data_IF_750675143684
#
_entry.id   IF_750675143684
#
_cell.length_a   1.000
_cell.length_b   1.000
_cell.length_c   1.000
_cell.angle_alpha   90.00
_cell.angle_beta   90.00
_cell.angle_gamma   90.00
#
_symmetry.space_group_name_H-M   'P 1'
#
loop_
_entity.id
_entity.type
_entity.pdbx_description
1 polymer ?
#
# COMPACT_ATOMS: atom_id res chain seq x y z
N UNK A 1 -3.41 8.19 -9.73
CA UNK A 1 -2.30 7.85 -10.48
C UNK A 1 -2.88 6.84 -11.75
N UNK A 2 -3.82 5.60 -11.25
CA UNK A 2 -4.27 5.56 -12.35
C UNK A 2 -4.83 5.61 -12.89
N UNK A 3 -5.55 7.00 -13.54
CA UNK A 3 -6.08 7.96 -14.37
C UNK A 3 -4.83 8.68 -14.98
N UNK A 4 -3.49 8.91 -14.34
CA UNK A 4 -2.83 9.38 -15.46
C UNK A 4 -2.05 8.42 -15.95
N UNK A 5 -1.83 6.85 -15.95
CA UNK A 5 -1.79 5.87 -16.64
C UNK A 5 -2.82 5.99 -17.91
N UNK A 6 -4.27 6.35 -17.74
CA UNK A 6 -5.27 5.92 -18.94
C UNK A 6 -5.02 7.12 -19.52
N UNK A 7 -4.83 8.02 -19.06
CA UNK A 7 -4.74 9.35 -19.65
C UNK A 7 -3.39 9.52 -20.55
N UNK A 8 -2.21 8.97 -20.01
CA UNK A 8 -0.97 8.88 -20.77
C UNK A 8 -0.95 7.65 -21.74
N UNK A 9 -2.37 6.57 -22.29
CA UNK A 9 -2.39 5.69 -23.07
C UNK A 9 -1.57 4.59 -22.97
N UNK A 10 -1.17 4.14 -21.69
CA UNK A 10 -0.71 3.46 -21.49
C UNK A 10 -1.10 2.04 -21.45
N UNK A 11 -0.24 0.74 -22.21
CA UNK A 11 -0.88 -0.64 -22.79
C UNK A 11 -0.51 -1.73 -22.14
N UNK A 12 -1.00 -2.75 -21.98
CA UNK A 12 0.22 -3.96 -21.30
C UNK A 12 0.06 -3.74 -19.88
N UNK A 13 0.44 -4.98 -19.29
CA UNK A 13 0.74 -4.96 -18.10
C UNK A 13 1.60 -3.99 -16.89
N UNK A 14 1.19 -3.80 -15.73
CA UNK A 14 1.71 -2.81 -14.91
C UNK A 14 1.39 -2.95 -13.43
N UNK A 15 2.61 -2.60 -12.46
CA UNK A 15 2.37 -2.91 -10.99
C UNK A 15 1.51 -1.86 -10.64
N UNK A 16 0.99 -1.57 -10.05
CA UNK A 16 0.29 -0.14 -9.44
C UNK A 16 0.50 -0.46 -8.05
N UNK A 17 1.64 0.14 -7.23
CA UNK A 17 1.71 -0.44 -5.89
C UNK A 17 2.45 0.95 -5.12
N UNK A 18 2.08 0.81 -3.86
CA UNK A 18 3.37 2.07 -3.24
C UNK A 18 4.85 2.13 -3.42
N UNK A 19 5.36 3.08 -2.62
CA UNK A 19 6.73 2.78 -2.93
C UNK A 19 7.25 2.32 -1.69
N UNK A 20 8.36 2.01 -2.01
CA UNK A 20 9.24 0.98 -0.69
C UNK A 20 8.76 -0.44 -0.47
N UNK A 21 9.22 -1.23 0.45
CA UNK A 21 9.67 -2.67 0.83
C UNK A 21 9.37 -3.10 2.64
N UNK A 22 8.67 -3.85 3.02
CA UNK A 22 8.05 -3.98 4.05
C UNK A 22 7.91 -5.48 4.67
N UNK A 23 7.93 -5.48 5.91
CA UNK A 23 7.19 -6.57 6.47
C UNK A 23 5.31 -6.65 6.93
N UNK A 24 5.14 -7.61 6.99
CA UNK A 24 3.84 -7.52 7.75
C UNK A 24 4.07 -6.96 8.85
N UNK A 25 4.96 -7.46 9.71
CA UNK A 25 4.65 -7.12 11.24
C UNK A 25 5.18 -5.70 11.12
N UNK A 26 6.18 -4.52 10.22
CA UNK A 26 6.54 -3.36 10.18
C UNK A 26 4.86 -2.59 10.15
N UNK A 27 4.15 -3.25 9.17
CA UNK A 27 2.99 -2.91 8.63
C UNK A 27 2.13 -2.31 9.84
N UNK A 28 1.60 -3.74 10.66
CA UNK A 28 1.10 -3.67 11.66
C UNK A 28 1.52 -3.13 12.60
N UNK A 29 2.47 -2.64 12.82
CA UNK A 29 3.22 -1.43 14.11
C UNK A 29 3.08 0.05 13.59
N UNK A 30 3.05 0.26 12.35
CA UNK A 30 2.32 1.73 11.23
C UNK A 30 1.07 1.78 11.52
N UNK A 31 -0.02 0.47 11.16
CA UNK A 31 -1.54 0.90 11.37
C UNK A 31 -1.39 1.19 13.49
N UNK A 32 -1.03 0.20 14.07
CA UNK A 32 -0.95 0.39 15.87
C UNK A 32 -0.81 1.84 15.56
N UNK A 33 0.59 2.52 15.22
CA UNK A 33 0.96 4.27 15.76
C UNK A 33 0.18 5.46 15.20
N UNK A 34 -0.97 4.62 14.52
CA UNK A 34 -1.43 5.54 13.18
C UNK A 34 -2.86 5.46 13.66
N UNK A 35 -3.59 5.07 14.46
CA UNK A 35 -4.43 4.51 15.27
C UNK A 35 -4.17 5.04 16.61
N UNK A 36 -3.28 5.64 16.86
CA UNK A 36 -2.96 5.59 18.59
C UNK A 36 -3.04 4.68 19.83
N UNK A 37 -2.42 3.32 19.14
CA UNK A 37 -2.44 2.41 19.69
C UNK A 37 -1.29 1.84 20.35
N UNK A 38 -0.86 1.28 21.33
CA UNK A 38 -0.12 0.59 21.94
C UNK A 38 0.74 -0.28 20.78
N UNK A 39 2.08 0.10 20.17
CA UNK A 39 2.63 -0.63 19.21
C UNK A 39 3.61 -1.28 19.77
N UNK A 40 3.59 -2.13 21.48
CA UNK A 40 4.03 -3.21 22.10
C UNK A 40 3.52 -4.50 22.14
N UNK A 41 2.52 -3.94 21.53
CA UNK A 41 0.97 -5.41 21.36
C UNK A 41 1.49 -5.86 19.88
N UNK A 42 2.30 -5.51 19.25
CA UNK A 42 2.50 -5.92 17.86
C UNK A 42 3.81 -6.78 17.81
N UNK A 43 4.15 -8.30 17.93
CA UNK A 43 4.87 -9.08 18.26
C UNK A 43 5.40 -10.12 16.77
N UNK A 44 6.47 -9.57 16.39
CA UNK A 44 6.87 -10.29 15.12
C UNK A 44 6.73 -11.75 15.45
N UNK A 45 6.03 -12.74 14.28
CA UNK A 45 6.08 -14.27 14.26
C UNK A 45 5.96 -14.27 12.65
N UNK A 46 7.03 -15.85 12.28
CA UNK A 46 6.71 -16.57 11.49
C UNK A 46 5.70 -16.81 10.37
N UNK A 47 5.87 -17.15 9.09
CA UNK A 47 5.15 -17.66 8.46
C UNK A 47 4.14 -19.06 8.50
N UNK A 48 5.01 -19.74 9.22
CA UNK A 48 4.92 -20.97 9.70
C UNK A 48 3.77 -20.95 10.92
N UNK A 49 4.19 -19.95 11.87
CA UNK A 49 2.96 -19.78 13.16
C UNK A 49 1.87 -19.00 12.39
N UNK A 50 1.82 -18.45 11.48
CA UNK A 50 0.92 -17.74 11.04
C UNK A 50 -0.81 -18.76 10.78
N UNK A 51 -0.17 -20.48 10.54
CA UNK A 51 -1.70 -21.18 10.44
C UNK A 51 -2.28 -21.02 9.23
N UNK A 52 -1.62 -20.39 8.34
CA UNK A 52 -2.05 -19.79 6.69
C UNK A 52 -2.12 -21.44 5.69
N UNK A 53 -3.60 -21.52 5.41
CA UNK A 53 -3.81 -22.68 4.56
C UNK A 53 -3.08 -22.79 3.39
N UNK A 54 -2.97 -21.12 2.78
CA UNK A 54 -2.35 -21.06 1.57
C UNK A 54 -0.69 -20.72 1.77
N UNK A 55 0.15 -21.51 1.03
CA UNK A 55 1.61 -20.82 0.75
C UNK A 55 1.44 -19.39 0.67
N UNK A 56 2.19 -18.94 0.95
CA UNK A 56 2.83 -17.34 1.02
C UNK A 56 4.22 -17.23 0.41
N UNK A 57 4.52 -16.51 -1.02
CA UNK A 57 5.81 -16.24 -0.70
C UNK A 57 6.53 -15.67 -0.40
N UNK A 58 7.79 -15.68 0.32
CA UNK A 58 8.40 -15.05 1.40
C UNK A 58 9.02 -13.65 0.63
N UNK A 59 9.14 -13.26 -0.47
CA UNK A 59 9.43 -11.90 -1.15
C UNK A 59 8.17 -11.82 -2.20
N UNK A 60 7.05 -10.51 -1.89
CA UNK A 60 6.43 -9.79 -2.74
C UNK A 60 5.94 -8.43 -3.12
N UNK A 61 7.64 -8.16 -3.32
CA UNK A 61 7.98 -6.60 -3.71
C UNK A 61 7.41 -6.75 -5.28
N UNK A 62 6.88 -5.57 -6.11
CA UNK A 62 6.90 -5.61 -7.21
C UNK A 62 7.50 -4.52 -7.87
N UNK A 63 8.61 -4.47 -9.14
CA UNK A 63 9.14 -3.48 -9.94
C UNK A 63 8.02 -2.73 -10.58
N UNK A 64 7.73 -1.23 -9.58
CA UNK A 64 7.17 -0.41 -10.53
C UNK A 64 7.56 1.06 -11.93
N UNK A 65 9.12 0.56 -11.52
CA UNK A 65 9.38 1.36 -12.79
C UNK A 65 8.96 1.53 -13.79
N UNK A 66 8.33 0.59 -14.63
CA UNK A 66 7.20 0.98 -15.52
C UNK A 66 6.14 2.35 -15.12
N UNK A 67 5.43 2.10 -14.44
CA UNK A 67 4.50 3.34 -13.78
C UNK A 67 5.24 3.86 -13.37
N UNK A 68 6.41 4.80 -12.33
CA UNK A 68 6.66 5.49 -12.50
C UNK A 68 7.32 6.01 -13.24
N UNK A 69 8.02 5.99 -14.72
CA UNK A 69 7.77 6.54 -15.83
C UNK A 69 7.03 6.98 -16.92
N UNK A 70 6.35 6.07 -16.65
CA UNK A 70 4.79 6.71 -17.37
C UNK A 70 4.48 7.67 -16.50
N UNK A 71 3.59 7.71 -15.06
CA UNK A 71 3.01 8.76 -14.94
C UNK A 71 3.76 10.09 -14.25
N UNK A 72 5.37 9.82 -14.73
CA UNK A 72 6.27 10.94 -14.60
C UNK A 72 6.70 11.57 -13.47
N UNK A 73 6.33 10.80 -12.49
CA UNK A 73 6.80 10.82 -10.64
C UNK A 73 7.26 9.86 -9.85
N UNK A 74 7.70 10.18 -8.68
CA UNK A 74 7.41 8.89 -7.88
C UNK A 74 6.02 8.65 -7.27
N UNK A 75 6.42 7.10 -6.65
CA UNK A 75 4.87 6.63 -5.94
C UNK A 75 4.89 6.91 -5.00
N UNK A 76 4.01 7.43 -4.20
CA UNK A 76 3.82 7.74 -2.75
C UNK A 76 4.34 6.28 -1.79
N UNK A 77 5.34 6.84 -0.71
CA UNK A 77 5.35 6.14 0.52
C UNK A 77 4.50 5.00 0.98
N UNK A 78 4.59 3.93 1.17
CA UNK A 78 3.36 2.93 1.25
C UNK A 78 3.46 3.38 3.26
N UNK A 79 4.18 3.74 4.03
CA UNK A 79 3.80 4.17 4.99
C UNK A 79 2.88 5.39 5.34
N UNK A 80 3.19 6.52 4.13
CA UNK A 80 2.37 7.83 4.02
C UNK A 80 0.89 7.63 3.61
N UNK A 81 0.27 6.33 2.87
CA UNK A 81 -0.84 5.79 2.68
C UNK A 81 -1.16 5.54 3.68
N UNK A 82 -0.55 4.06 4.51
CA UNK A 82 -0.76 3.76 5.39
C UNK A 82 -1.81 4.33 6.98
N UNK A 83 -0.89 5.55 6.67
CA UNK A 83 -0.50 6.69 8.07
C UNK A 83 -2.16 7.09 7.63
N UNK A 84 -2.34 8.03 6.65
CA UNK A 84 -3.79 8.53 5.82
C UNK A 84 -4.57 7.93 6.20
N UNK A 85 -4.86 6.59 5.59
CA UNK A 85 -6.01 5.60 5.99
C UNK A 85 -6.60 5.39 6.78
N UNK A 86 -5.25 5.15 7.78
CA UNK A 86 -6.13 4.66 9.11
C UNK A 86 -6.66 6.33 10.22
N UNK A 87 -5.89 7.17 9.59
CA UNK A 87 -6.44 8.62 10.27
C UNK A 87 -7.89 9.19 9.33
N UNK A 88 -7.74 9.18 8.38
CA UNK A 88 -9.20 9.84 7.96
C UNK A 88 -9.73 8.70 7.05
N UNK A 89 -9.38 7.85 6.36
CA UNK A 89 -10.56 6.50 6.30
C UNK A 89 -10.11 6.83 4.81
N UNK A 90 -9.05 7.83 3.90
CA UNK A 90 -8.86 7.91 2.74
C UNK A 90 -7.88 7.84 2.30
N UNK A 91 -7.71 7.27 1.22
CA UNK A 91 -6.06 6.97 0.74
C UNK A 91 -5.94 8.51 0.16
N UNK A 92 -4.77 9.09 -0.14
CA UNK A 92 -4.38 10.46 -1.16
C UNK A 92 -4.27 9.90 -2.34
N UNK A 93 -4.78 10.50 -3.55
CA UNK A 93 -4.10 10.39 -4.77
C UNK A 93 -4.77 9.34 -5.31
N UNK A 94 -5.52 8.42 -4.85
CA UNK A 94 -6.63 6.90 -5.36
C UNK A 94 -7.78 8.06 -5.04
N UNK A 95 -8.52 9.13 -6.30
CA UNK A 95 -9.72 9.51 -6.24
C UNK A 95 -10.70 7.79 -6.31
N UNK A 96 -10.95 7.20 -5.11
CA UNK A 96 -12.13 6.32 -5.03
C UNK A 96 -13.32 7.08 -4.92
N UNK A 97 -14.38 7.26 -5.52
CA UNK A 97 -15.91 7.46 -5.68
C UNK A 97 -16.07 7.54 -4.13
N UNK A 98 -15.96 8.67 -3.35
CA UNK A 98 -17.16 8.41 -2.19
C UNK A 98 -17.66 10.19 -2.67
N UNK A 99 -19.12 9.52 -3.12
CA UNK A 99 -19.91 10.62 -3.59
C UNK A 99 -21.27 10.28 -2.49
N UNK A 100 -21.69 11.80 -2.03
CA UNK A 100 -22.90 12.09 -1.49
C UNK A 100 -22.78 13.80 -1.23
N UNK A 101 -23.14 14.59 -2.10
CA UNK A 101 -24.34 15.33 -2.19
C UNK A 101 -25.24 14.67 -0.80
N UNK A 102 -25.90 14.95 -0.26
CA UNK A 102 -26.78 15.03 0.89
C UNK A 102 -25.50 14.37 2.31
#
# INVERSE_FOLDING_TARGET
MLWALVRGGASGVRHVVAAGATTWFEVARVVYAAAGADTGLVEPCTTAESGRAAPRPRYSVLDAAATVRDVGRPLPAWEDHVRAYVRTGVLPGLGLIGGADR
#
